data_IF_530639928471
#
_entry.id   IF_530639928471
#
_cell.length_a   1.000
_cell.length_b   1.000
_cell.length_c   1.000
_cell.angle_alpha   90.00
_cell.angle_beta   90.00
_cell.angle_gamma   90.00
#
_symmetry.space_group_name_H-M   'P 1'
#
loop_
_entity.id
_entity.type
_entity.pdbx_description
1 polymer ?
#
# COMPACT_ATOMS: atom_id res chain seq x y z
N UNK A 1 11.30 -1.81 9.06
CA UNK A 1 11.34 -3.07 8.63
C UNK A 1 10.41 -4.07 10.31
N UNK A 2 10.49 -3.30 11.06
CA UNK A 2 10.62 -4.13 12.31
C UNK A 2 8.61 -5.37 12.02
N UNK A 3 7.79 -4.62 11.36
CA UNK A 3 6.81 -5.40 11.36
C UNK A 3 6.77 -7.29 10.65
N UNK A 4 7.29 -6.62 9.29
CA UNK A 4 7.08 -7.67 8.35
C UNK A 4 8.62 -8.83 8.69
N UNK A 5 9.24 -8.66 9.73
CA UNK A 5 10.24 -9.41 10.26
C UNK A 5 9.48 -10.12 11.56
N UNK A 6 8.68 -9.84 12.23
CA UNK A 6 8.30 -10.11 13.18
C UNK A 6 7.57 -10.99 13.06
N UNK A 7 6.22 -10.98 11.80
CA UNK A 7 6.00 -11.85 11.10
C UNK A 7 5.95 -12.66 10.38
N UNK A 8 7.59 -13.05 10.20
CA UNK A 8 8.09 -13.97 8.72
C UNK A 8 7.72 -13.87 7.59
N UNK A 9 6.76 -11.87 7.23
CA UNK A 9 6.58 -12.24 5.82
C UNK A 9 7.47 -11.57 5.09
N UNK A 10 7.54 -12.04 3.67
CA UNK A 10 7.89 -11.74 3.01
C UNK A 10 7.73 -10.44 1.69
N UNK A 11 8.24 -9.57 1.52
CA UNK A 11 7.87 -8.07 1.10
C UNK A 11 6.94 -7.69 -0.25
N UNK A 12 7.01 -8.92 -1.36
CA UNK A 12 6.65 -9.31 -2.34
C UNK A 12 5.22 -10.49 -1.74
N UNK A 13 5.13 -10.57 -0.83
CA UNK A 13 4.00 -11.32 -0.72
C UNK A 13 2.73 -10.34 0.31
N UNK A 14 3.29 -9.25 0.30
CA UNK A 14 2.84 -7.64 1.37
C UNK A 14 2.16 -6.41 0.21
N UNK A 15 0.83 -6.43 0.39
CA UNK A 15 0.71 -5.08 -0.03
C UNK A 15 0.27 -4.49 0.95
N UNK A 16 0.93 -3.13 0.76
CA UNK A 16 0.91 -2.07 2.24
C UNK A 16 -0.64 -1.43 1.92
N UNK A 17 -1.47 -0.68 2.48
CA UNK A 17 -2.56 0.46 2.23
C UNK A 17 -2.53 1.37 3.40
N UNK A 18 -2.26 2.82 2.55
CA UNK A 18 -2.57 3.72 3.74
C UNK A 18 -3.08 4.96 2.58
N UNK A 19 -3.58 5.92 3.52
CA UNK A 19 -4.36 7.16 2.96
C UNK A 19 -3.69 8.28 2.86
N UNK A 20 -2.48 8.07 3.29
CA UNK A 20 -1.14 9.82 3.09
C UNK A 20 0.23 9.28 2.28
N UNK A 21 0.60 10.22 1.64
CA UNK A 21 1.99 10.02 1.15
C UNK A 21 3.02 9.33 2.13
N UNK A 22 3.29 9.32 3.10
CA UNK A 22 4.01 8.79 4.37
C UNK A 22 3.99 7.29 4.06
N UNK A 23 2.99 6.82 3.86
CA UNK A 23 2.49 5.32 3.99
C UNK A 23 3.16 4.76 2.32
N UNK A 24 3.35 5.14 1.71
CA UNK A 24 3.55 5.08 0.42
C UNK A 24 4.80 4.74 0.48
N UNK A 25 5.66 5.79 0.78
CA UNK A 25 7.40 6.02 1.10
C UNK A 25 7.36 5.09 2.06
N UNK A 26 6.89 4.98 3.08
CA UNK A 26 7.24 3.50 4.18
C UNK A 26 6.60 2.43 3.72
N UNK A 27 6.73 2.12 2.70
CA UNK A 27 5.81 0.81 1.92
C UNK A 27 7.18 0.67 1.19
N UNK A 28 7.26 1.91 -0.35
CA UNK A 28 8.59 1.72 -0.83
C UNK A 28 9.88 1.25 -0.14
N UNK A 29 9.91 2.36 1.18
CA UNK A 29 10.91 1.66 2.14
C UNK A 29 11.58 0.47 2.52
N UNK A 30 10.56 -0.41 2.43
CA UNK A 30 10.21 -1.83 2.75
C UNK A 30 10.71 -2.54 1.74
N UNK A 31 10.63 -2.17 0.38
CA UNK A 31 10.42 -3.23 -1.15
C UNK A 31 8.87 -3.41 -0.65
N UNK A 32 8.09 -3.28 -0.15
CA UNK A 32 6.84 -3.50 -0.67
C UNK A 32 5.89 -2.63 -1.72
N UNK A 33 5.00 -3.25 -2.33
CA UNK A 33 4.30 -2.50 -3.16
C UNK A 33 3.01 -1.47 -2.39
N UNK A 34 2.38 -0.35 -2.63
CA UNK A 34 1.83 0.18 -1.79
C UNK A 34 0.27 0.26 -2.77
N UNK A 35 -0.66 0.69 -2.12
CA UNK A 35 -1.91 1.10 -2.21
C UNK A 35 -2.39 2.45 -1.28
N UNK A 36 -2.26 3.67 -2.01
CA UNK A 36 -2.95 5.11 -1.73
C UNK A 36 -4.33 4.47 -1.68
N UNK A 37 -5.35 4.92 -0.60
CA UNK A 37 -6.41 4.67 -0.71
C UNK A 37 -6.51 6.30 -0.38
N UNK A 38 -7.62 6.98 -1.35
CA UNK A 38 -7.47 8.49 -1.72
C UNK A 38 -8.83 8.23 -2.06
N UNK A 39 -10.27 8.84 -1.11
CA UNK A 39 -11.70 9.08 -1.61
C UNK A 39 -11.84 9.82 -2.51
N UNK A 40 -10.96 10.84 -2.70
CA UNK A 40 -11.30 11.49 -3.53
C UNK A 40 -10.66 11.78 -5.14
N UNK A 41 -9.97 11.38 -5.02
CA UNK A 41 -9.11 10.84 -6.36
C UNK A 41 -8.05 11.70 -6.89
N UNK A 42 -8.16 13.16 -5.77
CA UNK A 42 -7.54 14.18 -6.14
C UNK A 42 -5.62 14.16 -6.04
N UNK A 43 -5.71 13.05 -5.10
CA UNK A 43 -4.29 13.11 -5.30
C UNK A 43 -3.07 12.28 -6.04
N UNK A 44 -2.00 13.17 -6.16
CA UNK A 44 -1.29 13.04 -7.18
C UNK A 44 -0.43 11.69 -6.37
N UNK A 45 0.29 9.99 -6.78
CA UNK A 45 0.67 9.30 -6.04
C UNK A 45 1.84 8.43 -6.62
N UNK A 46 2.86 8.18 -6.23
CA UNK A 46 3.66 7.28 -6.65
C UNK A 46 3.84 5.35 -6.47
N UNK A 47 2.03 6.07 -5.35
CA UNK A 47 1.65 3.94 -5.16
C UNK A 47 1.74 3.31 -6.40
N UNK A 48 1.75 2.16 -6.52
CA UNK A 48 1.15 1.24 -7.64
C UNK A 48 -0.08 1.03 -7.93
N UNK A 49 -0.55 1.10 -6.77
CA UNK A 49 -2.59 0.98 -6.65
C UNK A 49 -3.01 2.46 -6.14
N UNK A 50 -3.71 3.26 -7.08
CA UNK A 50 -4.38 4.14 -6.30
C UNK A 50 -5.95 3.88 -6.64
N UNK A 51 -6.86 4.03 -4.84
CA UNK A 51 -7.79 3.25 -4.99
C UNK A 51 -8.63 4.28 -4.24
N UNK A 52 -9.97 4.71 -4.67
CA UNK A 52 -10.71 5.54 -4.16
C UNK A 52 -11.60 4.79 -2.83
N UNK A 53 -11.16 3.55 -2.74
CA UNK A 53 -12.44 2.60 -1.50
C UNK A 53 -11.39 1.61 -1.55
N UNK A 54 -11.50 0.92 -0.51
CA UNK A 54 -11.51 -0.19 0.38
C UNK A 54 -11.93 -1.61 -0.49
N UNK A 55 -13.38 -1.47 -1.10
CA UNK A 55 -14.03 -2.28 -1.89
C UNK A 55 -13.26 -2.21 -3.19
N UNK A 56 -12.44 -2.00 -3.60
CA UNK A 56 -11.74 -2.17 -4.66
C UNK A 56 -10.07 -3.11 -4.24
N UNK A 57 -9.87 -3.43 -3.22
CA UNK A 57 -8.74 -4.10 -2.86
C UNK A 57 -9.23 -5.41 -3.05
N UNK A 58 -10.57 -5.90 -3.12
CA UNK A 58 -11.13 -7.48 -3.73
C UNK A 58 -10.78 -7.87 -5.33
N UNK A 59 -10.73 -6.64 -6.00
CA UNK A 59 -9.83 -6.96 -7.28
C UNK A 59 -8.10 -6.92 -7.38
N UNK A 60 -8.13 -6.54 -6.19
CA UNK A 60 -6.45 -6.45 -6.47
C UNK A 60 -5.78 -7.65 -5.71
N UNK A 61 -6.50 -8.34 -4.38
CA UNK A 61 -6.20 -9.43 -4.03
C UNK A 61 -6.58 -11.08 -4.01
N UNK A 62 -6.85 -10.77 -5.27
CA UNK A 62 -6.96 -12.42 -6.02
C UNK A 62 -6.78 -13.33 -6.05
#
# INVERSE_FOLDING_TARGET
>A
MLLLGRHGLRPDEVLCVGDRQIDVDAAHAADCPAALLDPTGALSTDAEYHIESLAQLSGLIG
#
